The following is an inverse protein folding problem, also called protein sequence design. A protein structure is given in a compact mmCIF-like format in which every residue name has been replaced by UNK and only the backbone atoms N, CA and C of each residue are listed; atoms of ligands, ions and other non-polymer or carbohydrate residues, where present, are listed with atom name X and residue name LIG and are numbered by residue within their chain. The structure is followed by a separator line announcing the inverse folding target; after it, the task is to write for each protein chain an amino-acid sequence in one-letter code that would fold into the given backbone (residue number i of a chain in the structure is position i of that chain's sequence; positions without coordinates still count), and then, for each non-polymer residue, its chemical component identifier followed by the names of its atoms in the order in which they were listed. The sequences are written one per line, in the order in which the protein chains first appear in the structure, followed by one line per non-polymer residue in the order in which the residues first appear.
data_IF_095653166109
#
_entry.id   IF_095653166109
#
_cell.length_a   1.000
_cell.length_b   1.000
_cell.length_c   1.000
_cell.angle_alpha   90.00
_cell.angle_beta   90.00
_cell.angle_gamma   90.00
#
_symmetry.space_group_name_H-M   'P 1'
#
loop_
_entity.id
_entity.type
_entity.pdbx_description
1 polymer ?
#
# COMPACT_ATOMS: atom_id res chain seq x y z
N UNK A 1 7.55 28.31 -21.16
CA UNK A 1 6.57 27.40 -21.25
C UNK A 1 5.81 26.95 -19.66
N UNK A 2 4.82 27.63 -19.79
CA UNK A 2 4.16 27.50 -18.12
C UNK A 2 2.99 26.29 -18.86
N UNK A 3 3.43 25.37 -18.76
CA UNK A 3 2.07 23.95 -18.85
C UNK A 3 1.03 24.29 -18.15
N UNK A 4 0.09 24.78 -18.95
CA UNK A 4 -1.10 24.78 -17.63
C UNK A 4 -1.17 23.21 -17.10
N UNK A 5 -1.47 23.18 -15.78
CA UNK A 5 -1.91 22.01 -14.90
C UNK A 5 -3.24 22.40 -15.02
N UNK A 6 -3.94 22.41 -15.29
CA UNK A 6 -5.30 22.73 -15.34
C UNK A 6 -5.91 21.55 -16.02
N UNK A 7 -5.50 20.14 -16.63
CA UNK A 7 -5.94 18.95 -16.49
C UNK A 7 -4.89 18.06 -16.35
N UNK A 8 -4.81 17.94 -14.92
CA UNK A 8 -3.84 16.55 -14.84
C UNK A 8 -4.88 15.62 -14.98
N UNK A 9 -3.96 13.93 -16.06
CA UNK A 9 -5.17 12.91 -16.08
C UNK A 9 -4.70 12.52 -14.96
N UNK A 10 -5.56 11.23 -14.50
CA UNK A 10 -6.01 10.18 -13.21
C UNK A 10 -4.53 9.64 -13.21
N UNK A 11 -3.80 9.72 -14.72
CA UNK A 11 -2.89 8.62 -14.85
C UNK A 11 -1.85 9.89 -15.46
N UNK A 12 -1.01 9.75 -14.26
CA UNK A 12 0.46 10.26 -14.53
C UNK A 12 1.54 9.90 -14.96
N UNK A 13 1.30 8.73 -15.43
CA UNK A 13 2.45 7.48 -15.48
C UNK A 13 2.74 7.05 -14.28
N UNK A 14 4.32 6.22 -14.25
CA UNK A 14 4.73 5.84 -12.98
C UNK A 14 5.62 7.00 -12.61
N UNK A 15 5.27 6.97 -11.59
CA UNK A 15 5.68 8.33 -10.68
C UNK A 15 5.43 8.48 -8.97
N UNK A 16 5.72 9.38 -8.32
CA UNK A 16 5.91 9.80 -6.52
C UNK A 16 4.44 9.62 -6.57
N UNK A 17 3.14 10.25 -6.80
CA UNK A 17 2.11 10.50 -7.10
C UNK A 17 1.29 9.20 -7.55
N UNK A 18 1.52 8.27 -8.38
CA UNK A 18 0.93 6.98 -8.78
C UNK A 18 0.34 5.78 -7.38
N UNK A 19 0.03 4.99 -7.75
CA UNK A 19 0.03 3.81 -7.35
C UNK A 19 1.51 3.10 -7.29
N UNK A 20 1.76 2.68 -8.11
CA UNK A 20 3.54 2.40 -7.97
C UNK A 20 4.09 2.70 -6.73
N UNK A 21 4.11 4.38 -6.62
CA UNK A 21 4.73 4.27 -5.49
C UNK A 21 4.39 4.02 -4.47
N UNK A 22 3.19 3.92 -3.79
CA UNK A 22 2.55 2.68 -2.39
C UNK A 22 2.98 1.46 -2.83
N UNK A 23 3.07 0.73 -3.57
CA UNK A 23 3.60 -0.12 -3.90
C UNK A 23 4.99 -0.60 -3.74
N UNK A 24 5.76 0.27 -3.92
CA UNK A 24 7.13 0.65 -4.04
C UNK A 24 7.89 0.67 -2.36
N UNK A 25 6.56 1.83 -1.85
CA UNK A 25 7.39 2.02 0.01
C UNK A 25 6.97 1.06 0.57
N UNK A 26 5.91 0.32 0.35
CA UNK A 26 5.18 -0.70 1.34
C UNK A 26 6.29 -2.26 1.16
N UNK A 27 7.43 -2.35 -0.10
CA UNK A 27 7.78 -2.83 -0.34
C UNK A 27 9.65 -2.16 0.28
N UNK A 28 10.02 -1.21 0.24
CA UNK A 28 11.04 -0.87 0.72
C UNK A 28 10.53 -0.39 2.23
N UNK A 29 9.87 -0.47 3.13
CA UNK A 29 9.93 -0.50 4.51
C UNK A 29 10.50 -1.65 4.71
N UNK A 30 9.39 -3.20 4.41
CA UNK A 30 10.06 -4.31 5.17
C UNK A 30 11.16 -4.14 4.66
N UNK A 31 12.41 -3.84 3.93
CA UNK A 31 13.62 -4.16 3.24
C UNK A 31 14.06 -3.25 4.28
N UNK A 32 13.68 -2.39 4.57
CA UNK A 32 14.43 -1.46 5.45
C UNK A 32 14.43 -2.05 6.93
N UNK A 33 13.32 -2.44 7.33
CA UNK A 33 12.95 -3.69 8.67
C UNK A 33 13.78 -4.17 8.74
N UNK A 34 13.92 -5.22 7.74
CA UNK A 34 14.55 -7.08 7.51
C UNK A 34 15.73 -6.27 7.90
N UNK A 35 16.69 -5.29 6.85
CA UNK A 35 17.97 -4.67 7.07
C UNK A 35 18.43 -4.42 8.67
N UNK A 36 17.76 -4.51 9.20
CA UNK A 36 17.66 -3.66 11.15
C UNK A 36 17.65 -2.12 11.09
N UNK A 37 17.54 -1.87 10.24
CA UNK A 37 17.40 -0.54 10.12
C UNK A 37 16.46 0.47 11.22
N UNK A 38 16.21 1.04 12.46
CA UNK A 38 15.79 1.38 13.17
C UNK A 38 14.31 2.48 12.71
N UNK A 39 15.03 3.29 11.95
CA UNK A 39 14.08 4.28 11.68
C UNK A 39 13.71 4.54 9.65
N UNK A 40 12.51 4.74 9.16
CA UNK A 40 12.34 5.22 8.03
C UNK A 40 11.35 6.75 7.62
N UNK A 41 12.30 7.76 7.34
CA UNK A 41 10.96 8.75 7.24
C UNK A 41 10.43 8.88 5.68
N UNK A 42 10.02 8.95 5.03
CA UNK A 42 9.22 9.89 3.73
C UNK A 42 9.54 11.24 3.74
N UNK A 43 10.22 11.67 2.42
CA UNK A 43 10.44 12.87 2.29
C UNK A 43 9.19 13.03 1.24
N UNK A 44 8.11 13.67 1.56
CA UNK A 44 7.83 14.80 2.60
C UNK A 44 6.36 15.23 2.80
N UNK A 45 5.96 15.51 4.01
CA UNK A 45 4.30 15.63 4.39
C UNK A 45 3.68 16.43 3.05
N UNK A 46 4.26 17.57 2.45
CA UNK A 46 3.51 17.80 1.34
C UNK A 46 4.99 19.03 0.76
N UNK A 47 5.37 18.86 -0.37
CA UNK A 47 6.62 19.34 -1.90
C UNK A 47 5.69 19.89 -3.03
N UNK A 48 6.31 20.33 -3.81
CA UNK A 48 6.02 20.96 -4.83
C UNK A 48 5.57 19.84 -6.36
N UNK A 49 4.26 20.07 -6.78
CA UNK A 49 4.14 19.41 -8.27
C UNK A 49 5.05 20.07 -9.10
N UNK A 50 5.42 19.49 -9.70
CA UNK A 50 6.20 19.56 -10.98
C UNK A 50 6.14 18.18 -11.90
N UNK A 51 5.77 18.66 -13.38
CA UNK A 51 5.85 17.52 -14.21
C UNK A 51 5.14 15.77 -13.95
N UNK A 52 4.06 15.73 -13.18
CA UNK A 52 3.76 14.47 -13.11
C UNK A 52 4.30 13.94 -11.36
N UNK A 53 4.99 14.87 -10.56
CA UNK A 53 5.89 14.12 -9.59
C UNK A 53 5.78 15.32 -8.37
N UNK A 54 5.56 14.81 -7.07
CA UNK A 54 5.32 15.44 -6.26
C UNK A 54 5.72 14.57 -4.89
N UNK A 55 6.77 14.82 -4.39
CA UNK A 55 7.68 13.80 -3.22
C UNK A 55 6.63 13.93 -1.84
N UNK A 56 5.82 15.00 -1.80
CA UNK A 56 4.60 15.03 -0.45
C UNK A 56 3.95 13.62 -0.77
N UNK A 57 3.30 13.17 0.47
CA UNK A 57 2.51 12.47 0.79
C UNK A 57 1.02 12.93 0.40
N UNK A 58 1.06 13.86 0.77
CA UNK A 58 0.10 14.65 0.32
C UNK A 58 0.02 15.74 -0.88
N UNK A 59 -1.61 16.21 -1.72
CA UNK A 59 -1.36 17.52 -2.75
C UNK A 59 -0.93 18.27 -2.15
N UNK A 60 0.09 18.91 -3.33
CA UNK A 60 -0.09 20.40 -3.47
C UNK A 60 -0.73 21.24 -3.40
N UNK A 61 -0.61 22.72 -3.31
CA UNK A 61 -1.58 23.52 -4.26
C UNK A 61 -1.35 23.59 -5.60
N UNK A 62 -0.60 23.14 -6.63
CA UNK A 62 -0.34 23.45 -7.40
C UNK A 62 -0.55 22.12 -8.56
N UNK A 63 -1.40 20.98 -8.06
CA UNK A 63 -1.75 20.09 -8.95
C UNK A 63 -3.16 19.73 -9.42
N UNK A 64 -3.20 21.16 -9.63
CA UNK A 64 -4.73 21.61 -10.76
C UNK A 64 -5.85 21.21 -10.26
N UNK A 65 -6.58 20.43 -10.34
CA UNK A 65 -7.91 19.79 -9.95
C UNK A 65 -7.80 19.19 -9.06
N UNK A 66 -6.74 18.67 -8.27
CA UNK A 66 -6.78 17.60 -6.99
C UNK A 66 -6.49 18.71 -5.85
N UNK A 67 -7.62 18.93 -5.05
CA UNK A 67 -7.38 19.17 -3.99
C UNK A 67 -6.22 19.42 -3.13
N UNK A 68 -5.82 21.04 -2.69
CA UNK A 68 -4.96 20.90 -1.65
C UNK A 68 -5.02 19.92 -0.36
N UNK A 69 -3.73 19.09 -0.17
CA UNK A 69 -3.68 18.26 0.82
C UNK A 69 -4.59 17.06 0.45
N UNK A 70 -5.04 16.68 -0.28
CA UNK A 70 -5.65 15.56 -0.93
C UNK A 70 -4.36 14.35 -1.11
N UNK A 71 -4.75 12.97 0.04
CA UNK A 71 -3.51 12.06 -0.05
C UNK A 71 -3.45 11.50 -1.26
N UNK A 72 -2.37 11.26 -1.23
CA UNK A 72 -1.69 10.69 -2.66
C UNK A 72 -1.67 9.18 -2.39
N UNK A 73 -1.78 8.16 -3.51
CA UNK A 73 -2.18 6.57 -2.97
C UNK A 73 -0.79 6.23 -2.01
N UNK A 74 0.38 6.81 -2.11
CA UNK A 74 1.33 6.10 -1.46
C UNK A 74 1.05 6.55 0.24
N UNK A 75 0.10 7.45 0.52
CA UNK A 75 -0.19 7.65 1.73
C UNK A 75 -1.18 6.47 2.47
N UNK A 76 -1.99 5.81 1.77
CA UNK A 76 -2.61 4.65 2.28
C UNK A 76 -2.11 3.28 2.27
N UNK A 77 -0.45 3.36 1.09
CA UNK A 77 0.03 2.21 1.84
C UNK A 77 0.68 2.30 3.14
N UNK A 78 1.54 3.49 3.22
CA UNK A 78 2.25 4.00 4.69
C UNK A 78 1.53 3.91 5.39
N UNK A 79 0.05 4.21 5.59
CA UNK A 79 -1.05 4.25 6.62
C UNK A 79 -1.36 2.82 6.81
N UNK A 80 -1.41 2.03 6.55
CA UNK A 80 -2.08 0.62 6.10
C UNK A 80 -0.48 -0.29 7.03
N UNK A 81 0.28 -0.02 6.40
CA UNK A 81 1.69 -0.39 6.42
C UNK A 81 1.98 -0.24 8.30
N UNK A 82 2.14 0.83 8.54
CA UNK A 82 2.05 1.65 10.11
C UNK A 82 0.88 0.88 11.00
N UNK A 83 -0.01 0.70 10.73
CA UNK A 83 -1.33 0.48 11.36
C UNK A 83 -1.27 -1.26 11.57
N UNK A 84 -0.81 -1.66 10.69
CA UNK A 84 -1.14 -3.69 11.06
C UNK A 84 0.47 -4.28 10.68
N UNK A 85 1.62 -3.70 11.20
CA UNK A 85 2.64 -4.21 10.88
C UNK A 85 3.42 -4.07 12.00
N UNK A 86 3.57 -5.19 13.07
CA UNK A 86 4.26 -5.09 14.29
C UNK A 86 4.87 -4.90 14.77
N UNK A 87 5.88 -4.77 16.51
CA UNK A 87 6.88 -4.57 16.48
C UNK A 87 8.26 -5.64 16.31
N UNK A 88 7.53 -6.72 15.75
CA UNK A 88 8.80 -7.76 15.70
C UNK A 88 8.94 -8.52 14.49
N UNK A 89 10.00 -8.52 13.42
CA UNK A 89 9.80 -8.54 12.15
C UNK A 89 10.05 -10.28 12.11
N UNK A 90 9.84 -10.92 11.53
CA UNK A 90 9.92 -12.62 11.03
C UNK A 90 10.56 -12.49 9.74
N UNK A 91 11.38 -13.60 9.37
CA UNK A 91 11.83 -13.91 8.30
C UNK A 91 10.73 -14.48 7.45
N UNK A 92 10.44 -13.65 6.17
CA UNK A 92 9.67 -14.18 5.35
C UNK A 92 10.06 -14.65 3.90
N UNK A 93 9.35 -16.00 3.23
CA UNK A 93 10.22 -16.36 2.38
C UNK A 93 9.04 -16.56 1.36
N UNK A 94 9.20 -15.97 0.05
CA UNK A 94 8.24 -16.11 -1.44
C UNK A 94 8.83 -17.31 -2.47
N UNK A 95 7.92 -18.08 -2.38
CA UNK A 95 8.63 -19.04 -3.72
C UNK A 95 8.59 -18.27 -5.72
N UNK A 96 7.41 -17.28 -5.05
CA UNK A 96 7.19 -16.35 -6.58
C UNK A 96 8.19 -15.27 -6.18
N UNK A 97 8.87 -14.97 -7.25
CA UNK A 97 9.65 -13.75 -7.03
C UNK A 97 8.73 -12.16 -7.43
N UNK A 98 7.65 -12.60 -8.49
CA UNK A 98 7.17 -11.43 -8.44
C UNK A 98 5.80 -10.85 -7.14
N UNK A 99 6.05 -11.69 -5.67
CA UNK A 99 5.69 -11.19 -4.53
C UNK A 99 6.42 -11.18 -3.57
N UNK A 100 6.08 -10.22 -2.51
CA UNK A 100 7.04 -9.53 -1.75
C UNK A 100 6.30 -9.80 0.10
N UNK A 101 6.99 -10.32 0.36
CA UNK A 101 6.20 -10.89 1.71
C UNK A 101 6.61 -10.53 3.19
N UNK A 102 6.32 -9.70 3.69
CA UNK A 102 7.06 -9.24 5.33
C UNK A 102 5.84 -9.76 6.28
N UNK A 103 6.49 -10.29 7.16
CA UNK A 103 5.81 -10.63 8.41
C UNK A 103 6.01 -10.25 9.91
N UNK A 104 5.39 -10.02 10.72
CA UNK A 104 5.69 -9.59 12.02
C UNK A 104 4.69 -9.58 12.97
N UNK A 105 4.87 -9.57 14.28
CA UNK A 105 3.84 -9.88 15.45
C UNK A 105 3.78 -8.41 16.44
N UNK A 106 2.66 -8.10 16.45
CA UNK A 106 2.51 -7.19 17.58
C UNK A 106 2.91 -7.99 19.23
N UNK A 107 2.86 -6.76 19.93
CA UNK A 107 3.39 -7.13 21.29
C UNK A 107 2.24 -7.79 22.40
N UNK A 108 1.22 -8.11 21.75
CA UNK A 108 -0.46 -8.32 22.14
C UNK A 108 -0.64 -9.77 21.36
N UNK A 109 -0.13 -10.50 20.66
CA UNK A 109 0.46 -11.55 20.07
C UNK A 109 -0.42 -11.93 18.68
N UNK A 110 -0.78 -10.51 17.98
CA UNK A 110 -1.44 -10.65 16.61
C UNK A 110 -0.34 -10.39 15.54
N UNK A 111 -0.60 -11.67 14.62
CA UNK A 111 0.37 -11.41 13.44
C UNK A 111 0.35 -10.23 12.48
N UNK A 112 1.01 -9.32 11.82
CA UNK A 112 0.83 -8.64 11.05
C UNK A 112 1.50 -8.91 9.30
N UNK A 113 0.64 -9.50 8.77
CA UNK A 113 1.59 -9.84 7.44
C UNK A 113 1.44 -8.40 6.47
N UNK A 114 2.41 -8.03 5.41
CA UNK A 114 2.04 -7.01 4.44
C UNK A 114 2.28 -8.20 2.97
N UNK A 115 1.82 -8.47 2.17
CA UNK A 115 2.04 -9.03 1.01
C UNK A 115 1.95 -8.15 -0.45
N UNK A 116 2.80 -7.55 -1.16
CA UNK A 116 2.68 -6.70 -2.29
C UNK A 116 3.19 -7.75 -3.54
N UNK A 117 2.18 -7.48 -4.59
CA UNK A 117 2.64 -8.30 -5.94
C UNK A 117 2.75 -7.06 -6.85
N UNK A 118 4.13 -7.39 -7.61
CA UNK A 118 4.91 -6.54 -7.99
C UNK A 118 4.53 -6.77 -9.55
N UNK A 119 3.98 -7.97 -9.79
CA UNK A 119 3.76 -8.08 -11.14
C UNK A 119 2.46 -7.42 -12.24
N UNK A 120 2.79 -7.49 -12.76
CA UNK A 120 1.37 -6.43 -14.08
C UNK A 120 -0.14 -7.53 -13.84
N UNK A 121 0.09 -8.96 -13.16
CA UNK A 121 -0.94 -10.04 -12.85
C UNK A 121 -1.34 -10.41 -11.86
N UNK A 122 -2.84 -10.41 -11.77
CA UNK A 122 -3.12 -11.24 -10.11
C UNK A 122 -2.15 -12.19 -9.93
N UNK A 123 -2.03 -12.35 -8.50
CA UNK A 123 -1.00 -13.54 -8.72
C UNK A 123 -1.87 -14.12 -7.43
N UNK A 124 -1.96 -15.64 -7.47
CA UNK A 124 -2.03 -16.48 -5.84
C UNK A 124 -1.42 -16.50 -4.70
N UNK A 125 -1.88 -16.06 -4.27
CA UNK A 125 -0.50 -16.18 -2.66
C UNK A 125 -1.45 -16.69 -1.75
N UNK A 126 -0.39 -18.36 -1.53
CA UNK A 126 -0.40 -19.19 -0.80
C UNK A 126 0.23 -19.23 0.90
N UNK A 127 -0.43 -18.71 1.34
CA UNK A 127 0.61 -18.14 2.75
C UNK A 127 0.68 -19.53 3.89
N UNK A 128 1.19 -20.17 4.04
CA UNK A 128 1.53 -21.20 5.25
C UNK A 128 2.55 -20.03 6.68
N UNK A 129 1.74 -20.35 7.61
CA UNK A 129 2.17 -20.17 8.93
C UNK A 129 2.48 -21.37 10.08
N UNK A 130 3.76 -21.02 10.42
CA UNK A 130 4.38 -22.59 11.36
C UNK A 130 4.93 -21.58 12.27
N UNK A 131 5.04 -22.35 13.41
CA UNK A 131 5.52 -22.24 14.78
C UNK A 131 4.95 -20.98 15.48
N UNK A 132 3.79 -20.94 15.06
CA UNK A 132 2.75 -19.62 15.58
C UNK A 132 1.41 -20.30 15.99
N UNK A 133 0.83 -19.83 17.24
CA UNK A 133 -0.50 -20.24 17.31
C UNK A 133 -1.50 -19.57 16.69
N UNK A 134 -2.20 -19.26 16.06
CA UNK A 134 -3.29 -18.34 15.20
C UNK A 134 -4.29 -18.69 15.43
N UNK A 135 -5.42 -17.88 15.14
CA UNK A 135 -6.62 -18.00 15.16
C UNK A 135 -7.51 -18.56 14.10
N UNK A 136 -7.90 -19.05 13.79
CA UNK A 136 -8.95 -19.39 12.67
C UNK A 136 -9.60 -18.39 11.60
N UNK A 137 -9.12 -17.03 12.00
CA UNK A 137 -9.58 -15.85 11.12
C UNK A 137 -8.64 -14.55 10.67
N UNK A 138 -8.38 -14.45 9.83
CA UNK A 138 -7.70 -13.39 9.33
C UNK A 138 -8.71 -12.10 8.34
N UNK A 139 -7.95 -10.71 8.92
CA UNK A 139 -8.46 -9.69 8.40
C UNK A 139 -7.64 -9.54 7.70
N UNK A 140 -8.53 -9.09 6.29
CA UNK A 140 -7.44 -8.81 4.80
C UNK A 140 -7.92 -7.12 4.73
N UNK A 141 -6.82 -6.58 3.89
CA UNK A 141 -7.09 -5.36 3.54
C UNK A 141 -6.38 -5.16 2.40
N UNK A 142 -7.03 -5.18 1.14
CA UNK A 142 -6.35 -5.13 -0.25
C UNK A 142 -6.19 -3.52 -0.64
N UNK A 143 -5.24 -2.56 -0.47
CA UNK A 143 -5.16 -1.89 -1.73
C UNK A 143 -4.76 -2.28 -2.71
N UNK A 144 -5.76 -1.61 -4.12
CA UNK A 144 -5.63 -2.29 -5.45
C UNK A 144 -5.88 -0.65 -6.38
N UNK A 145 -5.36 -0.88 -8.02
CA UNK A 145 -5.94 -0.08 -8.28
C UNK A 145 -6.20 -0.17 -9.85
N UNK A 146 -6.47 0.53 -10.65
CA UNK A 146 -7.05 0.02 -11.89
C UNK A 146 -5.37 -0.13 -13.24
N UNK A 147 -4.55 0.58 -12.61
CA UNK A 147 -3.04 1.19 -13.19
C UNK A 147 -2.08 1.13 -12.50
N UNK A 148 -0.71 0.71 -12.35
CA UNK A 148 0.21 1.16 -11.57
C UNK A 148 0.24 2.49 -12.02
N UNK A 149 0.10 3.08 -12.94
CA UNK A 149 0.54 4.84 -13.08
C UNK A 149 -1.09 5.26 -12.79
N UNK A 150 -2.13 4.84 -11.76
CA UNK A 150 -3.27 5.36 -11.28
C UNK A 150 -2.86 6.42 -10.44
N UNK A 151 -3.29 7.58 -10.22
CA UNK A 151 -3.41 8.70 -9.05
C UNK A 151 -4.45 7.78 -8.04
N UNK A 152 -5.24 6.62 -8.28
CA UNK A 152 -5.94 6.47 -6.91
C UNK A 152 -5.75 4.93 -6.94
N UNK A 153 -6.46 4.71 -4.80
CA UNK A 153 -6.43 3.61 -4.90
C UNK A 153 -7.47 3.10 -4.28
N UNK A 154 -8.15 1.85 -4.63
CA UNK A 154 -8.83 1.17 -4.03
C UNK A 154 -9.10 0.76 -2.49
N UNK A 155 -9.30 0.91 -1.34
CA UNK A 155 -9.05 -0.25 -0.05
C UNK A 155 -10.62 -0.74 0.12
N UNK A 156 -10.44 -2.20 0.02
CA UNK A 156 -11.15 -3.31 -0.45
C UNK A 156 -12.26 -3.05 -1.39
N UNK A 157 -12.23 -2.34 -2.36
CA UNK A 157 -12.37 -2.16 -3.59
C UNK A 157 -13.52 -1.11 -3.61
N UNK A 158 -13.70 -0.21 -2.38
CA UNK A 158 -13.98 1.27 -2.30
C UNK A 158 -12.90 1.61 -2.61
N UNK A 159 -13.43 2.95 -3.84
CA UNK A 159 -12.73 3.64 -4.45
C UNK A 159 -13.63 4.99 -4.20
N UNK A 160 -12.54 5.86 -4.31
CA UNK A 160 -12.98 7.68 -4.70
C UNK A 160 -13.44 8.10 -5.67
N UNK A 161 -14.89 8.95 -5.33
CA UNK A 161 -15.09 9.73 -6.30
C UNK A 161 -14.35 10.94 -6.99
N UNK A 162 -13.34 10.99 -6.76
CA UNK A 162 -12.70 11.81 -7.14
C UNK A 162 -11.17 11.63 -7.81
N UNK A 163 -10.64 12.88 -8.57
CA UNK A 163 -9.66 12.41 -9.63
C UNK A 163 -8.33 11.80 -8.81
N UNK A 164 -7.97 11.82 -7.97
CA UNK A 164 -6.76 11.52 -7.09
C UNK A 164 -6.99 10.71 -5.69
N UNK A 165 -6.09 10.15 -5.14
CA UNK A 165 -6.47 9.45 -3.59
C UNK A 165 -6.96 8.11 -3.61
N UNK A 166 -7.41 7.71 -2.40
CA UNK A 166 -8.37 6.94 -2.21
C UNK A 166 -9.85 7.47 -1.13
N UNK A 167 -10.35 5.98 -0.84
CA UNK A 167 -11.89 6.74 -0.07
C UNK A 167 -11.70 7.59 1.06
N UNK A 168 -12.57 8.86 1.07
CA UNK A 168 -12.56 9.86 1.84
C UNK A 168 -12.44 8.97 3.36
N UNK A 169 -13.78 8.18 3.42
CA UNK A 169 -14.02 7.27 4.99
C UNK A 169 -13.32 6.33 5.07
N UNK A 170 -12.18 6.01 4.66
CA UNK A 170 -11.54 4.82 4.65
C UNK A 170 -10.96 3.98 5.67
N UNK A 171 -11.14 4.96 7.43
CA UNK A 171 -11.10 4.35 8.47
C UNK A 171 -12.33 3.53 8.79
N UNK A 172 -13.66 4.00 7.87
CA UNK A 172 -14.41 3.30 8.48
C UNK A 172 -14.72 1.22 7.39
N UNK A 173 -13.78 1.69 6.32
CA UNK A 173 -13.40 0.47 5.68
C UNK A 173 -12.90 -0.74 6.40
N UNK A 174 -13.82 -1.50 6.51
CA UNK A 174 -13.73 -2.72 7.57
C UNK A 174 -12.77 -3.91 6.54
N UNK A 175 -11.95 -4.06 7.57
CA UNK A 175 -11.15 -5.81 7.34
C UNK A 175 -12.06 -6.77 6.33
N UNK A 176 -12.02 -7.19 5.47
CA UNK A 176 -12.04 -8.43 4.96
C UNK A 176 -12.18 -9.54 5.83
N UNK A 177 -12.95 -10.50 6.09
CA UNK A 177 -12.70 -11.81 7.12
C UNK A 177 -12.40 -13.04 6.15
N UNK A 178 -11.05 -13.14 6.41
CA UNK A 178 -11.03 -14.72 5.69
C UNK A 178 -10.20 -16.06 6.55
N UNK A 179 -11.25 -17.25 6.37
CA UNK A 179 -10.93 -18.33 7.38
C UNK A 179 -9.68 -19.02 7.28
N UNK A 180 -8.73 -19.05 8.13
CA UNK A 180 -7.79 -20.24 7.74
C UNK A 180 -8.16 -21.74 7.71
N UNK A 181 -7.28 -22.24 7.19
CA UNK A 181 -7.60 -23.58 6.71
C UNK A 181 -6.24 -24.31 7.24
N UNK A 182 -5.86 -25.19 8.51
CA UNK A 182 -4.92 -25.91 8.62
C UNK A 182 -3.26 -24.88 8.34
N UNK A 183 -3.61 -23.55 9.02
CA UNK A 183 -2.84 -22.55 9.32
C UNK A 183 -2.28 -22.04 7.70
N UNK A 184 -2.97 -21.91 6.91
CA UNK A 184 -2.90 -21.55 5.79
C UNK A 184 -3.58 -20.46 4.71
N UNK A 185 -3.79 -19.74 4.50
CA UNK A 185 -4.67 -18.81 3.97
C UNK A 185 -4.21 -18.76 1.97
N UNK A 186 -5.20 -18.45 1.49
CA UNK A 186 -5.28 -18.19 0.21
C UNK A 186 -5.80 -16.81 -0.56
N UNK A 187 -5.01 -16.38 -1.12
CA UNK A 187 -5.69 -15.19 -1.24
C UNK A 187 -5.25 -14.54 -2.74
N UNK A 188 -6.06 -13.96 -3.83
CA UNK A 188 -5.92 -13.51 -5.29
C UNK A 188 -5.46 -12.22 -4.50
N UNK A 189 -3.79 -11.59 -5.29
CA UNK A 189 -3.54 -10.34 -5.04
C UNK A 189 -3.20 -9.66 -6.21
N UNK A 190 -4.35 -8.71 -6.37
CA UNK A 190 -4.11 -7.27 -7.67
C UNK A 190 -3.36 -7.12 -7.91
N UNK A 191 -2.19 -6.42 -8.74
CA UNK A 191 -1.29 -5.46 -9.48
C UNK A 191 -1.02 -4.22 -8.95
#
# INVERSE_FOLDING_TARGET
NTRSFAKISENVGVSNVSHCAGLFFAHALGEIIRQGYGMAMMWDIENGFKDGQDHGMFASKKEGDVPWLNPHPSFYHYFFYNQYFGDTYYESRSTKSSLRIHASSFSSGELGIVAVNMSSKEEILELSISNAKIGDVAGVYELSSDAPSSRKVAVNGVVQKKNAGGPENFLKVKANKIALKNDKITLAIKP
#
